data_IF_709926339841
#
_entry.id   IF_709926339841
#
_cell.length_a   1.000
_cell.length_b   1.000
_cell.length_c   1.000
_cell.angle_alpha   90.00
_cell.angle_beta   90.00
_cell.angle_gamma   90.00
#
_symmetry.space_group_name_H-M   'P 1'
#
loop_
_entity.id
_entity.type
_entity.pdbx_description
1 polymer ?
#
# COMPACT_ATOMS: atom_id res chain seq x y z
N UNK A 1 22.38 23.00 27.47
CA UNK A 1 21.03 22.78 27.45
C UNK A 1 20.00 23.53 27.10
N UNK A 2 18.77 23.54 25.82
CA UNK A 2 18.08 24.74 26.17
C UNK A 2 17.13 24.34 27.21
N UNK A 3 16.66 25.54 27.77
CA UNK A 3 16.33 25.65 29.12
C UNK A 3 14.96 25.08 29.28
N UNK A 4 14.16 24.53 27.90
CA UNK A 4 12.68 23.93 27.48
C UNK A 4 13.57 22.46 28.13
N UNK A 5 14.54 22.12 28.09
CA UNK A 5 14.91 20.55 28.58
C UNK A 5 15.07 20.17 29.81
N UNK A 6 15.07 21.03 30.21
CA UNK A 6 15.15 20.85 32.14
C UNK A 6 14.40 20.54 32.90
N UNK A 7 12.84 20.91 32.50
CA UNK A 7 11.89 20.92 33.37
C UNK A 7 11.13 19.22 32.60
N UNK A 8 11.94 18.13 31.53
CA UNK A 8 10.95 17.03 31.71
C UNK A 8 10.82 15.83 32.71
N UNK A 9 9.60 16.21 33.10
CA UNK A 9 9.13 15.36 33.85
C UNK A 9 9.89 13.93 33.70
N UNK A 10 10.98 12.95 35.13
CA UNK A 10 11.22 11.77 34.84
C UNK A 10 10.10 10.64 34.33
N UNK A 11 9.27 11.19 34.32
CA UNK A 11 8.06 10.80 33.40
C UNK A 11 7.80 10.44 32.33
N UNK A 12 8.56 11.38 30.96
CA UNK A 12 7.71 11.55 29.69
C UNK A 12 7.56 10.35 29.13
N UNK A 13 6.41 9.67 29.51
CA UNK A 13 5.94 9.05 28.49
C UNK A 13 4.90 9.13 27.30
N UNK A 14 5.41 9.35 26.29
CA UNK A 14 4.61 9.33 25.17
C UNK A 14 3.75 8.25 25.06
N UNK A 15 2.74 8.38 25.65
CA UNK A 15 1.24 7.18 25.28
C UNK A 15 1.13 7.33 23.36
N UNK A 16 1.56 6.24 22.44
CA UNK A 16 0.49 6.09 21.55
C UNK A 16 -0.53 4.77 21.20
N UNK A 17 -1.82 5.51 21.24
CA UNK A 17 -2.95 4.55 21.63
C UNK A 17 -3.22 3.25 20.78
N UNK A 18 -2.91 4.13 19.54
CA UNK A 18 -3.42 2.93 18.59
C UNK A 18 -2.42 2.48 17.27
N UNK A 19 -0.42 2.57 17.79
CA UNK A 19 0.33 2.33 17.13
C UNK A 19 0.74 1.13 17.13
N UNK A 20 0.78 0.09 16.29
CA UNK A 20 1.28 -1.40 16.59
C UNK A 20 2.69 -0.95 17.13
N UNK A 21 2.60 -2.07 17.92
CA UNK A 21 4.49 -2.48 18.64
C UNK A 21 5.63 -2.40 17.64
N UNK A 22 5.36 -2.94 16.56
CA UNK A 22 6.52 -3.40 15.57
C UNK A 22 6.31 -2.24 14.56
N UNK A 23 5.54 -1.52 13.94
CA UNK A 23 5.43 -0.42 13.63
C UNK A 23 6.49 1.28 14.48
N UNK A 24 6.32 1.14 15.91
CA UNK A 24 7.15 1.65 16.80
C UNK A 24 8.56 1.48 16.67
N UNK A 25 8.74 -0.06 17.04
CA UNK A 25 9.92 -0.53 17.38
C UNK A 25 10.43 0.03 15.68
N UNK A 26 10.01 -0.25 14.33
CA UNK A 26 10.59 -0.09 12.92
C UNK A 26 11.25 1.88 12.65
N UNK A 27 9.85 2.49 13.13
CA UNK A 27 10.38 4.25 13.29
C UNK A 27 11.36 4.03 14.21
N UNK A 28 11.52 3.96 15.78
CA UNK A 28 12.57 4.10 16.61
C UNK A 28 14.17 3.60 15.83
N UNK A 29 14.21 2.26 15.39
CA UNK A 29 15.39 1.55 14.93
C UNK A 29 15.81 3.04 13.38
N UNK A 30 14.77 3.40 12.72
CA UNK A 30 15.12 3.83 11.62
C UNK A 30 15.50 5.53 11.83
N UNK A 31 14.79 5.73 13.13
CA UNK A 31 15.26 7.16 13.54
C UNK A 31 17.23 7.06 14.37
N UNK A 32 17.24 6.37 14.37
CA UNK A 32 18.26 5.80 14.80
C UNK A 32 19.71 5.13 14.21
N UNK A 33 18.97 4.61 13.03
CA UNK A 33 20.51 4.30 12.42
C UNK A 33 19.63 4.50 10.55
N UNK A 34 18.61 5.25 10.29
CA UNK A 34 18.25 5.79 9.04
C UNK A 34 18.49 4.31 8.43
N UNK A 35 18.26 3.38 8.66
CA UNK A 35 17.67 2.32 7.76
C UNK A 35 16.16 1.70 8.73
N UNK A 36 15.19 0.62 7.24
CA UNK A 36 14.30 0.40 7.72
C UNK A 36 14.95 -1.58 7.76
N UNK A 37 15.29 -1.97 8.78
CA UNK A 37 15.08 -3.38 8.60
C UNK A 37 13.78 -4.29 7.97
N UNK A 38 13.63 -5.04 7.50
CA UNK A 38 12.26 -5.91 7.37
C UNK A 38 13.43 -7.56 7.48
N UNK A 39 12.50 -7.97 8.57
CA UNK A 39 13.13 -9.34 9.19
C UNK A 39 12.56 -10.41 7.76
N UNK A 40 13.99 -10.87 7.62
CA UNK A 40 13.74 -12.41 6.47
C UNK A 40 12.73 -13.32 6.94
N UNK A 41 12.27 -13.85 8.05
CA UNK A 41 11.08 -14.80 8.52
C UNK A 41 9.90 -14.06 8.39
N UNK A 42 9.36 -12.96 7.44
CA UNK A 42 8.35 -12.54 7.65
C UNK A 42 8.24 -12.97 6.07
N UNK A 43 6.80 -13.17 5.99
CA UNK A 43 5.91 -13.72 4.60
C UNK A 43 6.46 -12.02 3.69
N UNK A 44 5.96 -12.07 2.52
CA UNK A 44 6.01 -10.66 2.22
C UNK A 44 4.87 -9.77 2.20
N UNK A 45 3.64 -10.49 2.31
CA UNK A 45 2.40 -9.92 2.94
C UNK A 45 2.38 -9.45 4.14
N UNK A 46 3.21 -10.00 5.17
CA UNK A 46 3.48 -10.09 6.64
C UNK A 46 4.32 -8.42 6.45
N UNK A 47 5.11 -8.46 5.82
CA UNK A 47 6.37 -7.66 5.60
C UNK A 47 5.88 -6.29 4.59
N UNK A 48 4.95 -6.18 4.06
CA UNK A 48 4.24 -5.51 3.01
C UNK A 48 3.49 -4.46 4.05
N UNK A 49 2.63 -5.59 4.95
CA UNK A 49 1.44 -4.69 5.88
C UNK A 49 2.19 -4.24 6.75
N UNK A 50 3.76 -4.56 7.74
CA UNK A 50 4.51 -3.68 8.85
C UNK A 50 5.15 -2.48 7.75
N UNK A 51 5.07 -2.42 6.79
CA UNK A 51 5.45 -1.38 5.91
C UNK A 51 4.03 -0.36 5.77
N UNK A 52 3.64 -0.87 5.42
CA UNK A 52 1.86 -0.25 5.19
C UNK A 52 1.95 0.74 6.71
N UNK A 53 1.87 -0.20 7.94
CA UNK A 53 1.45 0.24 9.21
C UNK A 53 2.88 1.28 9.58
N UNK A 54 3.91 1.28 9.38
CA UNK A 54 4.68 2.05 9.54
C UNK A 54 4.89 3.49 8.54
N UNK A 55 4.37 3.62 7.44
CA UNK A 55 4.47 4.58 6.59
C UNK A 55 2.49 5.39 7.40
N UNK A 56 1.44 4.74 7.62
CA UNK A 56 0.73 5.42 8.06
C UNK A 56 0.63 5.89 9.97
N UNK A 57 2.12 5.14 10.83
CA UNK A 57 2.78 6.18 11.49
C UNK A 57 3.77 7.19 11.35
N UNK A 58 4.34 7.52 10.23
CA UNK A 58 4.67 8.49 9.73
C UNK A 58 3.87 9.77 9.25
N UNK A 59 2.47 9.12 8.89
CA UNK A 59 1.90 10.23 8.36
C UNK A 59 0.99 10.91 9.90
N UNK A 60 0.53 9.93 10.94
CA UNK A 60 0.23 10.84 12.36
C UNK A 60 1.44 11.63 12.93
N UNK A 61 3.19 11.54 12.51
CA UNK A 61 4.42 11.90 13.06
C UNK A 61 4.22 12.90 12.52
N UNK A 62 3.79 13.15 11.39
CA UNK A 62 3.87 14.22 10.04
C UNK A 62 5.79 13.99 9.63
N UNK A 63 6.66 12.69 9.73
CA UNK A 63 7.47 12.72 9.63
C UNK A 63 7.61 12.21 8.45
N UNK A 64 8.34 13.51 7.32
CA UNK A 64 8.42 13.17 5.72
C UNK A 64 9.60 11.85 5.34
N UNK A 65 10.63 12.32 6.02
CA UNK A 65 11.28 11.67 5.78
C UNK A 65 11.14 10.31 5.55
N UNK A 66 10.80 9.49 7.07
CA UNK A 66 10.45 8.26 7.33
C UNK A 66 9.27 7.70 6.55
N UNK A 67 8.39 8.40 5.74
CA UNK A 67 7.58 8.30 4.83
C UNK A 67 8.16 8.15 3.80
N UNK A 68 9.01 9.18 3.12
CA UNK A 68 9.84 9.00 2.08
C UNK A 68 10.67 7.61 2.12
N UNK A 69 11.37 7.30 3.26
CA UNK A 69 11.88 5.97 3.79
C UNK A 69 11.33 4.70 3.19
N UNK A 70 9.76 5.12 3.86
CA UNK A 70 9.39 3.47 3.68
C UNK A 70 9.03 3.36 2.40
N UNK A 71 8.70 4.51 1.89
CA UNK A 71 8.25 4.38 0.32
C UNK A 71 9.12 3.98 -0.88
N UNK A 72 10.51 4.17 -0.63
CA UNK A 72 11.62 3.90 -1.44
C UNK A 72 11.86 2.01 -0.88
N UNK A 73 11.51 2.10 0.66
CA UNK A 73 11.93 0.71 0.67
C UNK A 73 11.05 -0.75 -0.17
N UNK A 74 9.09 0.11 0.00
CA UNK A 74 8.13 -0.90 -0.57
C UNK A 74 8.74 -1.18 -1.94
N UNK A 75 9.08 0.46 -3.02
CA UNK A 75 9.48 0.00 -4.23
C UNK A 75 11.14 -0.89 -4.31
N UNK A 76 12.17 -1.10 -3.54
CA UNK A 76 13.00 -1.65 -3.73
C UNK A 76 12.55 -3.44 -3.18
N UNK A 77 11.79 -3.32 -2.64
CA UNK A 77 11.28 -4.58 -2.00
C UNK A 77 10.39 -5.62 -3.14
N UNK A 78 9.33 -4.79 -3.64
CA UNK A 78 8.50 -5.47 -4.45
C UNK A 78 9.33 -5.56 -5.80
N UNK A 79 10.50 -4.84 -6.07
CA UNK A 79 11.39 -5.32 -7.32
C UNK A 79 11.97 -6.47 -7.11
N UNK A 80 12.46 -6.60 -5.99
CA UNK A 80 13.54 -7.77 -5.95
C UNK A 80 12.56 -8.77 -5.52
N UNK A 81 11.39 -9.04 -4.39
CA UNK A 81 10.34 -10.10 -4.59
C UNK A 81 9.98 -10.61 -5.67
N UNK A 82 9.70 -9.09 -6.64
CA UNK A 82 8.69 -9.57 -7.73
C UNK A 82 7.20 -9.58 -7.41
N UNK A 83 6.96 -9.47 -6.37
CA UNK A 83 6.03 -9.36 -5.61
C UNK A 83 4.71 -8.25 -5.24
N UNK A 84 3.55 -7.74 -5.36
CA UNK A 84 2.58 -6.61 -5.45
C UNK A 84 1.97 -7.05 -4.16
N UNK A 85 2.15 -6.30 -3.36
CA UNK A 85 0.96 -6.19 -1.58
C UNK A 85 -0.29 -5.94 -2.43
N UNK A 86 -0.99 -6.93 -1.89
CA UNK A 86 -2.94 -7.37 -2.02
C UNK A 86 -3.20 -7.03 -0.53
N UNK A 87 -4.39 -6.84 -1.02
CA UNK A 87 -5.12 -7.11 0.60
C UNK A 87 -5.34 -6.50 1.50
N UNK A 88 -4.66 -7.14 3.16
CA UNK A 88 -4.15 -6.58 4.20
C UNK A 88 -3.32 -4.88 3.79
N UNK A 89 -2.44 -5.12 3.20
CA UNK A 89 -1.65 -4.02 2.85
C UNK A 89 -1.95 -2.58 2.39
N UNK A 90 -3.03 -3.11 1.55
CA UNK A 90 -3.87 -2.09 1.07
C UNK A 90 -4.82 -1.49 1.78
N UNK A 91 -5.90 -1.72 2.53
CA UNK A 91 -6.80 -1.56 3.51
C UNK A 91 -5.96 -1.04 5.05
N UNK A 92 -4.44 -1.28 5.51
CA UNK A 92 -4.49 -0.92 6.76
C UNK A 92 -3.68 0.67 5.52
N UNK A 93 -3.60 1.18 4.37
CA UNK A 93 -2.90 2.77 3.98
C UNK A 93 -4.14 2.90 3.49
N UNK A 94 -4.94 3.03 2.84
CA UNK A 94 -6.47 3.36 2.85
C UNK A 94 -6.98 4.08 4.37
N UNK A 95 -7.10 2.93 5.43
CA UNK A 95 -7.73 3.33 6.35
C UNK A 95 -6.83 4.48 7.52
N UNK A 96 -5.34 4.25 7.11
CA UNK A 96 -4.78 5.37 7.71
C UNK A 96 -4.25 6.34 7.06
N UNK A 97 -4.55 6.80 6.03
CA UNK A 97 -3.64 8.01 5.27
C UNK A 97 -5.14 8.80 4.02
N UNK A 98 -4.80 10.27 4.02
CA UNK A 98 -5.80 10.67 3.89
C UNK A 98 -5.84 10.33 1.77
N UNK A 99 -6.98 10.74 1.03
CA UNK A 99 -7.00 10.33 -0.17
C UNK A 99 -5.65 11.06 -0.56
N UNK A 100 -5.11 12.23 -0.20
CA UNK A 100 -4.42 12.82 -1.09
C UNK A 100 -2.84 11.94 -0.81
N UNK A 101 -2.67 11.27 -0.10
CA UNK A 101 -1.93 10.65 0.19
C UNK A 101 -0.88 9.47 -1.02
N UNK A 102 0.50 10.44 -0.89
CA UNK A 102 1.39 9.69 -2.52
C UNK A 102 1.47 8.21 -1.98
N UNK A 103 1.64 7.28 -0.63
CA UNK A 103 1.26 5.92 -0.87
C UNK A 103 0.03 5.56 -1.66
N UNK A 104 -1.23 6.18 -1.37
CA UNK A 104 -2.43 5.12 -2.38
C UNK A 104 -1.99 5.40 -3.47
N UNK A 105 -1.78 6.58 -4.25
CA UNK A 105 -1.12 6.59 -5.74
C UNK A 105 -0.13 5.36 -6.06
N UNK A 106 0.91 5.40 -5.23
CA UNK A 106 1.90 4.45 -5.24
C UNK A 106 0.91 2.76 -5.64
N UNK A 107 0.46 2.59 -4.80
CA UNK A 107 -0.55 1.36 -4.86
C UNK A 107 -1.78 1.24 -6.17
N UNK A 108 -2.19 1.69 -6.25
CA UNK A 108 -2.97 2.36 -7.64
C UNK A 108 -2.06 2.05 -8.42
N UNK A 109 -1.01 3.10 -8.95
CA UNK A 109 0.02 2.61 -10.24
C UNK A 109 0.18 1.64 -10.08
N UNK A 110 1.13 0.52 -9.23
CA UNK A 110 1.50 -0.96 -9.15
C UNK A 110 0.54 -2.00 -8.87
N UNK A 111 -0.74 -1.58 -9.16
CA UNK A 111 -2.31 -2.66 -9.28
C UNK A 111 -2.24 -2.25 -10.68
N UNK A 112 -3.04 -0.93 -11.10
CA UNK A 112 -3.29 -0.32 -12.84
C UNK A 112 -2.35 -1.01 -13.60
N UNK A 113 -1.08 -0.97 -13.22
CA UNK A 113 -0.44 -2.08 -14.32
C UNK A 113 0.53 -3.29 -14.18
N UNK A 114 0.26 -3.83 -12.95
CA UNK A 114 0.77 -5.30 -13.32
C UNK A 114 -0.62 -5.93 -12.42
N UNK A 115 -1.54 -5.89 -12.52
CA UNK A 115 -2.70 -6.69 -11.98
C UNK A 115 -2.70 -7.98 -13.14
N UNK A 116 -2.93 -9.05 -12.84
CA UNK A 116 -3.43 -9.93 -13.81
C UNK A 116 -4.68 -11.26 -13.03
N UNK A 117 -5.10 -11.65 -14.15
CA UNK A 117 -6.20 -12.27 -13.58
C UNK A 117 -5.85 -13.98 -13.39
N UNK A 118 -5.41 -13.86 -12.21
CA UNK A 118 -4.99 -15.01 -11.89
C UNK A 118 -5.75 -15.16 -10.02
N UNK A 119 -5.55 -16.37 -9.28
CA UNK A 119 -6.65 -16.77 -8.04
C UNK A 119 -5.64 -15.89 -7.16
N UNK A 120 -4.37 -15.80 -7.28
CA UNK A 120 -4.18 -15.04 -6.40
C UNK A 120 -4.54 -13.19 -5.63
N UNK A 121 -4.70 -12.69 -7.21
CA UNK A 121 -5.23 -11.17 -7.77
C UNK A 121 -6.61 -11.31 -7.23
N UNK A 122 -7.33 -12.41 -7.40
CA UNK A 122 -8.99 -12.19 -7.30
C UNK A 122 -8.95 -12.26 -5.65
N UNK A 123 -8.74 -13.38 -4.87
CA UNK A 123 -8.28 -13.23 -3.84
C UNK A 123 -8.07 -11.95 -3.17
N UNK A 124 -7.07 -11.13 -3.64
CA UNK A 124 -6.62 -10.14 -3.31
C UNK A 124 -7.56 -9.30 -3.60
N UNK A 125 -8.13 -8.92 -4.81
CA UNK A 125 -9.53 -8.48 -4.68
C UNK A 125 -10.70 -7.98 -4.01
N UNK A 126 -10.88 -9.40 -3.25
CA UNK A 126 -11.99 -9.72 -2.14
C UNK A 126 -12.16 -9.21 -1.40
N UNK A 127 -10.71 -8.94 -1.24
CA UNK A 127 -10.07 -8.39 0.66
C UNK A 127 -9.71 -6.55 0.45
N UNK A 128 -9.87 -5.96 -0.49
CA UNK A 128 -9.58 -4.82 -0.83
C UNK A 128 -10.46 -3.44 -0.80
N UNK A 129 -10.13 -2.75 -0.56
CA UNK A 129 -11.37 -1.77 0.29
C UNK A 129 -12.03 -1.29 -1.20
N UNK A 130 -13.12 -0.87 -1.50
CA UNK A 130 -13.99 -0.56 -2.95
C UNK A 130 -13.33 0.85 -3.44
N UNK A 131 -12.88 1.50 -2.38
CA UNK A 131 -12.18 2.79 -2.78
C UNK A 131 -10.87 2.49 -3.72
N UNK A 132 -10.45 1.60 -3.44
CA UNK A 132 -8.85 1.59 -3.96
C UNK A 132 -9.26 1.14 -5.22
N UNK A 133 -9.86 -0.07 -5.50
CA UNK A 133 -10.82 -0.84 -7.17
C UNK A 133 -11.28 0.50 -7.93
N UNK A 134 -12.23 0.86 -7.27
CA UNK A 134 -12.50 2.53 -7.82
C UNK A 134 -11.10 3.62 -8.36
N UNK A 135 -10.25 3.48 -7.19
CA UNK A 135 -9.22 4.59 -8.06
C UNK A 135 -8.26 3.52 -9.22
N UNK A 136 -8.09 2.22 -8.61
CA UNK A 136 -7.19 1.35 -9.67
C UNK A 136 -8.05 1.63 -11.35
N UNK A 137 -9.16 1.06 -10.92
CA UNK A 137 -10.18 0.78 -12.58
C UNK A 137 -9.95 2.68 -13.27
N UNK A 138 -10.13 4.04 -12.49
CA UNK A 138 -9.70 5.42 -13.02
C UNK A 138 -8.46 5.28 -13.33
N UNK A 139 -7.44 4.79 -12.62
CA UNK A 139 -5.87 4.93 -13.49
C UNK A 139 -5.23 3.74 -14.54
N UNK A 140 -6.28 2.56 -14.29
CA UNK A 140 -6.30 1.85 -15.91
C UNK A 140 -6.94 2.49 -16.80
N UNK A 141 -8.32 2.94 -16.61
CA UNK A 141 -8.90 3.52 -17.83
C UNK A 141 -7.90 5.34 -18.69
N UNK A 142 -7.43 5.63 -17.62
CA UNK A 142 -5.91 7.20 -18.23
C UNK A 142 -5.11 5.70 -18.96
N UNK A 143 -4.37 4.77 -18.51
CA UNK A 143 -3.64 3.78 -19.91
C UNK A 143 -3.94 3.39 -20.87
N UNK A 144 -5.36 2.52 -20.59
CA UNK A 144 -6.03 2.56 -21.30
C UNK A 144 -6.39 2.97 -22.74
N UNK A 145 -7.04 4.54 -22.32
CA UNK A 145 -7.02 5.18 -23.58
C UNK A 145 -5.80 5.16 -24.67
N UNK A 146 -5.02 4.72 -24.87
CA UNK A 146 -4.08 4.61 -25.67
C UNK A 146 -3.81 2.98 -26.60
N UNK A 147 -4.93 2.38 -25.82
CA UNK A 147 -5.10 0.87 -26.85
C UNK A 147 -5.76 0.61 -27.81
N UNK A 148 -5.96 -0.01 -29.09
CA UNK A 148 -6.67 0.13 -30.14
C UNK A 148 -7.92 -1.21 -29.93
N UNK A 149 -8.23 -2.00 -29.10
CA UNK A 149 -9.28 -2.52 -28.86
C UNK A 149 -10.40 -2.15 -28.31
N UNK A 150 -11.67 -1.09 -28.66
CA UNK A 150 -12.57 -0.80 -28.19
C UNK A 150 -13.21 -2.07 -28.42
N UNK A 151 -14.56 -2.47 -27.77
CA UNK A 151 -15.71 -3.49 -27.98
C UNK A 151 -16.67 -2.88 -29.06
N UNK A 152 -16.61 -1.72 -29.60
CA UNK A 152 -16.93 -1.37 -31.05
C UNK A 152 -16.11 -2.02 -32.25
N UNK A 153 -14.82 -2.52 -31.84
CA UNK A 153 -14.76 -3.36 -32.71
C UNK A 153 -14.64 -4.88 -32.81
N UNK A 154 -15.28 -4.93 -31.78
CA UNK A 154 -15.45 -6.54 -32.11
C UNK A 154 -16.93 -6.91 -32.66
N UNK A 155 -16.58 -8.33 -33.19
CA UNK A 155 -17.89 -8.96 -33.42
C UNK A 155 -18.94 -9.12 -32.09
N UNK A 156 -20.28 -8.21 -32.33
CA UNK A 156 -21.02 -8.53 -31.45
C UNK A 156 -21.97 -9.64 -31.15
N UNK A 157 -21.79 -10.72 -32.38
CA UNK A 157 -21.83 -12.34 -31.78
C UNK A 157 -20.89 -12.39 -30.56
N UNK A 158 -19.69 -12.70 -30.28
CA UNK A 158 -19.13 -12.92 -28.82
C UNK A 158 -20.18 -12.75 -27.50
N UNK A 159 -20.93 -11.77 -27.91
CA UNK A 159 -21.98 -11.55 -26.93
C UNK A 159 -23.47 -12.02 -26.72
N UNK A 160 -23.71 -12.90 -27.57
CA UNK A 160 -24.86 -13.18 -27.87
C UNK A 160 -25.43 -14.31 -27.38
N UNK A 161 -26.26 -14.77 -26.78
CA UNK A 161 -26.82 -15.94 -25.78
C UNK A 161 -27.23 -17.26 -27.23
N UNK A 162 -26.27 -18.41 -26.58
CA UNK A 162 -26.65 -19.68 -27.56
C UNK A 162 -27.34 -20.66 -26.89
N UNK A 163 -28.72 -20.58 -27.46
CA UNK A 163 -29.42 -22.01 -27.25
C UNK A 163 -29.25 -23.13 -26.90
N UNK A 164 -28.77 -23.60 -25.79
CA UNK A 164 -27.84 -24.47 -25.53
C UNK A 164 -29.11 -26.28 -26.35
N UNK A 165 -29.08 -26.69 -27.10
CA UNK A 165 -29.69 -27.62 -27.34
C UNK A 165 -29.33 -28.57 -26.86
N UNK A 166 -30.62 -29.25 -25.74
CA UNK A 166 -30.29 -30.46 -25.46
C UNK A 166 -30.39 -31.94 -26.09
#
# INVERSE_FOLDING_TARGET
MKPEWVNSPADAVITLPDDKEEAVYMYLHWLYSRTVPISANLTHDAAFALLCKAYVLGERLMDIKFKNQIISTIFAQRNEWRYCPVGQSVAILYAGTPETSPARRLFVHLWAYWFRDDESWRDGVDACPKEFLKDVLCQMSKWRLQSPAAPGQMDFQVYCEVEKSD
#
